data_IF_897775368629
#
_entry.id   IF_897775368629
#
_cell.length_a   1.000
_cell.length_b   1.000
_cell.length_c   1.000
_cell.angle_alpha   90.00
_cell.angle_beta   90.00
_cell.angle_gamma   90.00
#
_symmetry.space_group_name_H-M   'P 1'
#
loop_
_entity.id
_entity.type
_entity.pdbx_description
1 polymer ?
#
# COMPACT_ATOMS: atom_id res chain seq x y z
N UNK A 1 23.77 -2.26 -8.12
CA UNK A 1 22.83 -3.52 -7.83
C UNK A 1 22.08 -2.58 -6.75
N UNK A 2 20.32 -2.44 -7.77
CA UNK A 2 19.57 -1.60 -6.93
C UNK A 2 19.04 -2.69 -5.88
N UNK A 3 18.84 -2.35 -4.30
CA UNK A 3 18.67 -3.00 -3.18
C UNK A 3 17.07 -2.55 -3.17
N UNK A 4 16.36 -3.38 -2.28
CA UNK A 4 15.01 -3.54 -1.95
C UNK A 4 14.66 -1.66 -1.03
N UNK A 5 15.85 -1.61 -0.11
CA UNK A 5 15.83 -0.35 0.46
C UNK A 5 16.39 0.98 -0.50
N UNK A 6 16.80 0.84 -1.29
CA UNK A 6 17.11 1.99 -2.02
C UNK A 6 16.01 2.48 -3.60
N UNK A 7 15.34 1.23 -3.48
CA UNK A 7 13.84 1.05 -4.34
C UNK A 7 13.02 2.11 -3.46
N UNK A 8 12.57 1.83 -1.94
CA UNK A 8 11.20 2.35 -0.85
C UNK A 8 11.66 3.06 -0.02
N UNK A 9 13.12 3.86 -0.04
CA UNK A 9 13.55 4.44 1.53
C UNK A 9 13.00 5.89 1.34
N UNK A 10 13.36 6.43 0.17
CA UNK A 10 12.69 7.89 0.05
C UNK A 10 11.30 7.77 -0.50
N UNK A 11 10.33 6.46 -0.28
CA UNK A 11 9.06 6.83 -0.17
C UNK A 11 8.48 6.22 0.70
N UNK A 12 9.02 6.19 2.21
CA UNK A 12 8.95 5.77 3.26
C UNK A 12 7.85 6.69 4.13
N UNK A 13 7.87 7.57 4.00
CA UNK A 13 7.11 9.21 4.33
C UNK A 13 5.61 8.76 4.11
N UNK A 14 5.56 8.39 2.22
CA UNK A 14 4.53 8.43 1.96
C UNK A 14 3.31 7.13 2.52
N UNK A 15 4.09 6.15 2.62
CA UNK A 15 3.83 4.80 2.90
C UNK A 15 3.53 5.20 4.51
N UNK A 16 3.74 5.38 5.22
CA UNK A 16 3.47 6.10 6.65
C UNK A 16 2.07 6.94 6.51
N UNK A 17 1.96 8.13 5.51
CA UNK A 17 1.29 8.56 5.87
C UNK A 17 -0.68 7.99 5.34
N UNK A 18 -0.25 7.01 4.22
CA UNK A 18 -1.53 6.26 3.43
C UNK A 18 -1.79 4.84 5.06
N UNK A 19 -0.73 4.74 5.49
CA UNK A 19 -1.32 3.37 6.50
C UNK A 19 -1.68 4.93 7.79
N UNK A 20 -1.58 5.74 8.38
CA UNK A 20 -1.94 6.22 9.19
C UNK A 20 -3.45 7.05 8.68
N UNK A 21 -3.75 7.43 7.74
CA UNK A 21 -5.16 7.39 6.95
C UNK A 21 -5.66 6.32 7.36
N UNK A 22 -5.39 4.99 6.79
CA UNK A 22 -6.38 4.03 7.04
C UNK A 22 -6.48 3.51 8.14
N UNK A 23 -5.60 4.20 9.29
CA UNK A 23 -5.72 3.36 10.62
C UNK A 23 -6.82 4.43 11.25
N UNK A 24 -6.53 5.81 11.36
CA UNK A 24 -7.45 6.60 11.52
C UNK A 24 -9.25 6.26 11.10
N UNK A 25 -9.02 5.58 10.04
CA UNK A 25 -10.35 5.11 9.06
C UNK A 25 -10.95 4.24 10.38
N UNK A 26 -10.45 3.20 10.44
CA UNK A 26 -10.42 1.70 11.26
C UNK A 26 -10.84 2.27 12.83
N UNK A 27 -10.35 3.21 12.75
CA UNK A 27 -11.16 3.80 14.26
C UNK A 27 -12.54 3.77 14.58
N UNK A 28 -13.39 4.49 13.33
CA UNK A 28 -14.81 4.83 12.86
C UNK A 28 -15.47 3.04 12.44
N UNK A 29 -16.72 3.21 12.88
CA UNK A 29 -17.44 2.33 11.82
C UNK A 29 -17.79 2.34 10.72
N UNK A 30 -18.02 1.45 10.12
CA UNK A 30 -17.93 1.33 8.70
C UNK A 30 -19.35 2.38 7.73
N UNK A 31 -20.28 2.13 9.17
CA UNK A 31 -21.67 2.87 8.18
C UNK A 31 -21.50 4.37 8.90
N UNK A 32 -20.90 4.99 9.71
CA UNK A 32 -20.63 5.97 10.17
C UNK A 32 -20.41 7.14 9.08
N UNK A 33 -20.09 8.29 8.93
CA UNK A 33 -19.99 9.71 8.14
C UNK A 33 -18.43 9.41 8.62
N UNK A 34 -18.24 9.76 9.27
CA UNK A 34 -16.64 9.85 10.04
C UNK A 34 -15.50 8.64 8.99
N UNK A 35 -16.06 7.44 8.94
CA UNK A 35 -15.61 6.47 8.21
C UNK A 35 -15.84 6.42 6.57
N UNK A 36 -16.69 7.13 6.49
CA UNK A 36 -16.52 7.60 4.59
C UNK A 36 -16.10 8.88 4.76
N UNK A 37 -16.15 9.57 5.34
CA UNK A 37 -15.01 11.00 5.11
C UNK A 37 -13.70 10.58 4.52
N UNK A 38 -13.07 9.42 5.92
CA UNK A 38 -11.80 8.82 5.76
C UNK A 38 -11.59 7.90 4.74
N UNK A 39 -12.42 7.29 4.09
CA UNK A 39 -12.65 6.67 2.77
C UNK A 39 -12.20 7.28 1.60
N UNK A 40 -13.07 8.62 1.49
CA UNK A 40 -12.79 9.64 0.70
C UNK A 40 -11.57 10.36 0.86
N UNK A 41 -10.85 10.85 1.95
CA UNK A 41 -9.69 11.65 2.25
C UNK A 41 -8.39 10.11 1.68
N UNK A 42 -8.57 9.36 1.97
CA UNK A 42 -7.33 8.39 1.27
C UNK A 42 -7.52 7.90 0.00
N UNK A 43 -9.08 8.12 -0.87
CA UNK A 43 -9.12 7.80 -2.13
C UNK A 43 -8.37 9.64 -2.81
N UNK A 44 -8.48 10.70 -2.70
CA UNK A 44 -8.45 12.25 -2.97
C UNK A 44 -6.63 11.57 -2.84
N UNK A 45 -6.13 11.56 -1.59
CA UNK A 45 -4.92 11.10 -1.43
C UNK A 45 -4.01 10.27 -2.65
N UNK A 46 -4.70 9.39 -2.36
CA UNK A 46 -3.89 8.30 -3.98
C UNK A 46 -4.32 8.42 -5.00
N UNK A 47 -5.24 9.72 -6.02
CA UNK A 47 -5.54 10.08 -6.71
C UNK A 47 -4.35 10.86 -7.31
N UNK A 48 -3.45 11.88 -6.25
CA UNK A 48 -2.76 13.23 -6.04
C UNK A 48 -1.39 12.77 -6.31
N UNK A 49 -0.82 11.18 -5.82
CA UNK A 49 0.21 10.97 -5.93
C UNK A 49 0.47 10.49 -7.57
N UNK A 50 2.26 10.34 -7.33
CA UNK A 50 2.66 9.66 -9.03
C UNK A 50 1.77 7.88 -9.23
N UNK A 51 1.38 7.58 -10.10
CA UNK A 51 0.77 6.39 -10.64
C UNK A 51 2.02 5.59 -10.14
N UNK A 52 3.57 5.55 -10.59
CA UNK A 52 4.00 4.75 -9.97
C UNK A 52 4.05 4.23 -8.48
N UNK A 53 3.71 5.61 -7.88
CA UNK A 53 3.82 5.63 -5.98
C UNK A 53 2.78 4.92 -5.76
N UNK A 54 1.62 5.05 -6.46
CA UNK A 54 0.37 4.06 -6.35
C UNK A 54 0.87 2.60 -6.54
N UNK A 55 1.56 2.53 -7.86
CA UNK A 55 2.02 0.76 -8.06
C UNK A 55 2.89 0.18 -7.01
N UNK A 56 3.70 1.04 -6.45
CA UNK A 56 4.55 0.66 -5.48
C UNK A 56 3.36 0.10 -4.07
N UNK A 57 2.32 1.19 -3.21
CA UNK A 57 1.51 1.13 -2.50
C UNK A 57 0.35 -0.14 -2.50
N UNK A 58 -0.07 -0.79 -3.81
CA UNK A 58 -0.75 -1.70 -4.30
C UNK A 58 0.19 -3.16 -4.07
N UNK A 59 1.53 -2.90 -4.50
CA UNK A 59 2.22 -3.90 -4.17
C UNK A 59 2.87 -4.36 -3.06
N UNK A 60 3.07 -3.66 -2.34
CA UNK A 60 3.18 -3.72 -0.52
C UNK A 60 2.11 -3.82 -0.26
N UNK A 61 1.00 -3.37 -0.78
CA UNK A 61 -0.35 -4.15 0.41
C UNK A 61 -0.43 -5.61 -0.46
N UNK A 62 -0.65 -6.23 -1.65
CA UNK A 62 -0.75 -7.53 -1.91
C UNK A 62 0.42 -8.27 -1.19
N UNK A 63 1.89 -7.92 -0.77
CA UNK A 63 2.63 -8.74 -0.17
C UNK A 63 2.18 -8.67 1.35
N UNK A 64 2.16 -7.84 1.75
CA UNK A 64 1.45 -8.10 3.04
C UNK A 64 0.19 -8.74 3.40
N UNK A 65 -0.94 -8.97 2.17
CA UNK A 65 -2.03 -9.55 2.38
C UNK A 65 -1.29 -10.91 2.43
N UNK A 66 -0.56 -11.24 1.63
CA UNK A 66 0.14 -13.29 1.18
C UNK A 66 0.42 -13.56 2.54
N UNK A 67 -0.74 -14.16 2.98
CA UNK A 67 -0.02 -15.37 4.37
C UNK A 67 0.57 -16.58 3.96
N UNK A 68 0.97 -16.55 2.99
CA UNK A 68 2.07 -17.92 2.80
C UNK A 68 3.18 -17.38 2.86
N UNK A 69 4.40 -18.35 2.96
CA UNK A 69 5.49 -18.44 3.08
C UNK A 69 5.62 -17.61 1.73
N UNK A 70 6.95 -17.00 1.55
CA UNK A 70 7.37 -15.66 0.69
C UNK A 70 7.68 -17.19 -0.55
N UNK A 71 7.46 -17.38 -1.69
CA UNK A 71 7.64 -18.37 -2.91
C UNK A 71 8.84 -17.69 -3.62
N UNK A 72 10.07 -16.23 -2.91
CA UNK A 72 10.60 -16.13 -3.97
C UNK A 72 11.93 -15.88 -2.91
N UNK A 73 13.07 -15.95 -3.45
CA UNK A 73 14.31 -15.86 -2.89
C UNK A 73 15.17 -15.03 -2.28
N UNK A 74 14.47 -13.62 -2.94
CA UNK A 74 14.50 -12.79 -2.11
C UNK A 74 13.49 -11.62 -2.07
N UNK A 75 13.38 -10.46 -0.86
CA UNK A 75 12.58 -9.65 -0.90
C UNK A 75 12.72 -8.38 -1.60
N UNK A 76 13.67 -8.52 -2.89
CA UNK A 76 13.51 -7.50 -4.08
C UNK A 76 12.63 -8.22 -4.94
N UNK A 77 12.78 -9.72 -5.38
CA UNK A 77 12.37 -10.59 -6.45
C UNK A 77 10.44 -10.66 -6.11
N UNK A 78 10.73 -10.46 -4.62
CA UNK A 78 9.22 -10.61 -4.01
C UNK A 78 8.54 -9.49 -4.80
N UNK A 79 8.97 -8.28 -4.34
CA UNK A 79 8.62 -7.20 -5.03
C UNK A 79 8.51 -6.44 -6.23
N UNK A 80 9.79 -6.90 -6.87
CA UNK A 80 9.50 -7.06 -8.58
C UNK A 80 8.50 -8.24 -9.40
N UNK A 81 8.34 -9.11 -9.09
CA UNK A 81 6.84 -10.01 -9.51
C UNK A 81 5.59 -9.42 -9.27
N UNK A 82 5.32 -9.18 -7.83
CA UNK A 82 4.11 -8.63 -7.52
C UNK A 82 3.71 -7.56 -8.35
N UNK A 83 4.74 -6.65 -8.99
CA UNK A 83 4.86 -5.60 -9.41
C UNK A 83 4.45 -5.49 -10.96
N UNK A 84 5.39 -6.06 -11.45
CA UNK A 84 5.21 -6.74 -12.91
C UNK A 84 3.47 -7.86 -12.97
N UNK A 85 3.30 -7.99 -11.86
CA UNK A 85 1.82 -8.64 -11.99
C UNK A 85 0.14 -7.62 -12.69
N UNK A 86 0.89 -6.12 -11.94
CA UNK A 86 0.14 -5.13 -12.42
C UNK A 86 0.48 -4.52 -13.74
N UNK A 87 -0.38 -3.95 -14.34
CA UNK A 87 -0.60 -3.69 -15.43
C UNK A 87 -0.10 -2.29 -15.36
N UNK A 88 1.16 -1.54 -16.74
CA UNK A 88 1.04 -0.24 -16.52
C UNK A 88 0.24 0.53 -17.59
N UNK A 89 -0.87 0.44 -17.58
CA UNK A 89 -1.77 1.45 -18.43
C UNK A 89 -2.29 2.60 -17.07
N UNK A 90 -1.73 4.17 -16.96
CA UNK A 90 -1.92 5.10 -16.50
C UNK A 90 -2.99 5.25 -16.55
N UNK A 91 -4.06 5.21 -17.35
CA UNK A 91 -5.41 5.41 -17.46
C UNK A 91 -6.12 4.66 -16.29
N UNK A 92 -5.88 3.26 -15.51
CA UNK A 92 -6.49 3.12 -14.50
C UNK A 92 -5.85 3.86 -13.24
N UNK A 93 -5.50 5.10 -13.29
CA UNK A 93 -4.74 5.60 -11.99
C UNK A 93 -6.28 5.97 -10.84
N UNK A 94 -7.33 6.74 -11.66
CA UNK A 94 -8.22 6.99 -10.86
C UNK A 94 -8.75 5.43 -9.97
N UNK A 95 -9.73 4.36 -11.10
CA UNK A 95 -9.73 2.59 -10.53
C UNK A 95 -8.68 2.49 -9.57
N UNK A 96 -7.73 2.16 -9.76
CA UNK A 96 -6.75 1.66 -8.99
C UNK A 96 -6.74 2.50 -7.61
N UNK A 97 -6.98 3.71 -7.17
CA UNK A 97 -7.03 4.59 -6.29
C UNK A 97 -8.00 4.27 -5.60
N UNK A 98 -9.28 4.38 -6.31
CA UNK A 98 -10.61 3.37 -5.67
C UNK A 98 -10.22 2.31 -4.93
N UNK A 99 -9.99 1.48 -5.83
CA UNK A 99 -9.62 0.19 -5.33
C UNK A 99 -8.87 -0.22 -4.03
N UNK A 100 -7.55 0.58 -3.81
CA UNK A 100 -6.94 0.83 -2.76
C UNK A 100 -7.36 1.17 -1.94
N UNK A 101 -8.20 2.61 -1.71
CA UNK A 101 -8.71 3.02 -0.95
C UNK A 101 -9.99 2.10 -0.07
N UNK A 102 -10.00 1.09 -0.92
CA UNK A 102 -11.57 0.41 -0.64
C UNK A 102 -11.03 -0.58 0.32
N UNK A 103 -9.52 -0.95 0.40
CA UNK A 103 -9.30 -2.47 1.12
C UNK A 103 -9.31 -2.37 2.39
N UNK A 104 -9.58 -3.09 3.05
CA UNK A 104 -9.49 -3.28 4.55
C UNK A 104 -9.09 -5.00 4.75
N UNK A 105 -8.22 -4.52 5.55
CA UNK A 105 -7.75 -3.86 6.91
C UNK A 105 -6.54 -3.07 5.87
N UNK A 106 -6.39 -1.88 5.51
CA UNK A 106 -5.15 -1.13 4.01
C UNK A 106 -4.25 -1.40 5.23
N UNK A 107 -4.36 -0.32 6.66
CA UNK A 107 -2.71 -0.42 7.06
C UNK A 107 -2.53 -1.80 7.60
N UNK A 108 -2.80 -2.27 8.13
CA UNK A 108 -1.74 -3.78 8.08
C UNK A 108 -1.69 -4.49 6.85
N UNK A 109 -2.12 -4.19 6.00
CA UNK A 109 -1.57 -4.80 4.95
C UNK A 109 -0.45 -4.12 4.58
N UNK A 110 -0.49 -2.52 4.60
CA UNK A 110 0.51 -2.09 4.23
C UNK A 110 1.76 -2.08 5.44
N UNK A 111 1.40 -2.39 6.52
CA UNK A 111 2.43 -2.59 7.72
C UNK A 111 3.20 -4.15 7.60
N UNK A 112 2.23 -5.24 7.21
CA UNK A 112 2.73 -6.36 7.07
C UNK A 112 3.37 -6.34 5.85
N UNK A 113 2.98 -5.86 4.69
CA UNK A 113 3.95 -5.44 3.40
C UNK A 113 5.68 -4.95 3.39
N UNK A 114 5.29 -4.25 4.46
CA UNK A 114 6.90 -3.22 4.78
C UNK A 114 7.37 -3.99 5.45
N UNK A 115 7.23 -4.68 6.51
CA UNK A 115 7.84 -5.71 7.55
C UNK A 115 8.44 -7.07 6.89
N UNK A 116 7.91 -7.60 5.74
CA UNK A 116 7.86 -8.52 4.96
C UNK A 116 8.92 -8.33 3.69
N UNK A 117 9.19 -6.79 3.59
CA UNK A 117 10.25 -6.51 2.75
C UNK A 117 11.33 -5.63 3.59
N UNK A 118 11.58 -5.73 4.74
CA UNK A 118 12.81 -5.44 5.84
C UNK A 118 12.52 -4.29 6.40
N UNK A 119 11.73 -3.47 6.60
CA UNK A 119 11.08 -2.15 7.06
C UNK A 119 10.41 -2.27 8.31
N UNK A 120 10.94 -1.97 9.25
CA UNK A 120 10.49 -1.74 10.56
C UNK A 120 9.55 -0.99 10.91
N UNK A 121 8.45 -1.25 10.79
CA UNK A 121 6.83 -0.12 10.73
C UNK A 121 5.89 -0.45 11.56
N UNK A 122 6.24 -0.21 13.00
CA UNK A 122 4.75 -0.38 13.58
C UNK A 122 3.29 -0.70 13.27
N UNK A 123 2.84 -1.63 13.13
CA UNK A 123 1.33 -1.87 13.45
C UNK A 123 0.58 -1.08 14.73
N UNK A 124 0.21 0.22 14.53
CA UNK A 124 -0.52 -0.12 15.96
C UNK A 124 -1.90 -0.15 15.95
#
# INVERSE_FOLDING_TARGET
MTTIYELLSNKISLFKEVIQLSYERSLFKKTSVEYKQKEIEIYEFLCNIDYEDLKMIQTIMYIGQDSGPSKYESMLESYQSMRNSFGSNQENHDSDAYAVSCKRPLHEFLGEGLNKLGFDIPHK
#
